data_IF_321234081470
#
_entry.id   IF_321234081470
#
_cell.length_a   1.000
_cell.length_b   1.000
_cell.length_c   1.000
_cell.angle_alpha   90.00
_cell.angle_beta   90.00
_cell.angle_gamma   90.00
#
_symmetry.space_group_name_H-M   'P 1'
#
loop_
_entity.id
_entity.type
_entity.pdbx_description
1 polymer ?
#
# COMPACT_ATOMS: atom_id res chain seq x y z
N UNK A 1 38.88 -20.18 34.45
CA UNK A 1 38.62 -21.08 35.69
C UNK A 1 37.50 -21.93 35.11
N UNK A 2 37.64 -23.16 35.20
CA UNK A 2 35.70 -23.80 34.70
C UNK A 2 35.19 -24.66 35.65
N UNK A 3 33.95 -23.99 35.74
CA UNK A 3 32.78 -24.95 36.70
C UNK A 3 31.88 -24.38 36.14
N UNK A 4 30.94 -25.70 35.63
CA UNK A 4 29.89 -26.62 36.15
C UNK A 4 28.69 -26.61 36.07
N UNK A 5 28.31 -27.18 35.17
CA UNK A 5 26.85 -27.32 35.10
C UNK A 5 25.74 -27.79 36.42
N UNK A 6 24.41 -26.94 36.25
CA UNK A 6 23.38 -28.02 37.17
C UNK A 6 22.21 -27.97 36.02
N UNK A 7 21.97 -28.96 35.68
CA UNK A 7 20.56 -29.18 35.09
C UNK A 7 19.72 -29.75 36.26
N UNK A 8 18.27 -29.50 36.25
CA UNK A 8 17.99 -30.29 36.85
C UNK A 8 16.43 -30.35 36.52
N UNK A 9 16.02 -31.83 36.07
CA UNK A 9 15.57 -32.79 35.42
C UNK A 9 14.19 -33.07 36.31
N UNK A 10 12.53 -32.84 35.65
CA UNK A 10 11.51 -33.68 35.97
C UNK A 10 10.67 -33.07 36.89
N UNK A 11 9.57 -33.13 36.59
CA UNK A 11 7.91 -33.22 37.30
C UNK A 11 7.27 -33.85 36.01
N UNK A 12 6.74 -34.68 35.72
CA UNK A 12 5.70 -35.05 34.79
C UNK A 12 4.27 -35.64 35.73
N UNK A 13 3.15 -34.86 35.53
CA UNK A 13 1.59 -35.96 36.47
C UNK A 13 0.96 -36.18 35.13
N UNK A 14 0.52 -37.32 34.77
CA UNK A 14 -0.44 -37.43 33.89
C UNK A 14 -1.93 -36.97 34.78
N UNK A 15 -3.12 -37.55 33.51
CA UNK A 15 -4.52 -36.43 33.91
C UNK A 15 -5.56 -37.41 34.56
N UNK A 16 -6.58 -36.38 35.46
CA UNK A 16 -8.00 -36.83 35.97
C UNK A 16 -8.82 -36.79 35.05
N UNK A 17 -9.54 -37.60 34.65
CA UNK A 17 -10.96 -37.88 33.72
C UNK A 17 -11.99 -37.29 34.81
N UNK A 18 -13.27 -36.66 33.49
CA UNK A 18 -14.80 -36.73 34.08
C UNK A 18 -15.04 -36.20 35.06
N UNK A 19 -16.45 -35.33 34.80
CA UNK A 19 -17.64 -35.40 34.02
C UNK A 19 -18.18 -34.96 33.76
N UNK A 20 -18.55 -35.15 32.34
CA UNK A 20 -19.89 -34.65 31.20
C UNK A 20 -21.33 -33.82 32.47
N UNK A 21 -21.56 -32.73 32.42
CA UNK A 21 -22.92 -32.51 32.20
C UNK A 21 -23.07 -31.40 31.59
N UNK A 22 -23.78 -31.47 30.46
CA UNK A 22 -25.48 -30.20 30.41
C UNK A 22 -25.29 -29.33 29.36
N UNK A 23 -26.20 -29.58 28.49
CA UNK A 23 -26.19 -28.39 27.50
C UNK A 23 -26.91 -27.16 28.23
N UNK A 24 -26.75 -26.19 27.75
CA UNK A 24 -27.46 -25.21 28.24
C UNK A 24 -26.69 -23.99 26.53
N UNK A 25 -27.58 -23.61 25.67
CA UNK A 25 -27.73 -22.63 24.78
C UNK A 25 -26.66 -22.29 24.09
N UNK A 26 -26.82 -22.91 22.92
CA UNK A 26 -26.10 -22.23 21.40
C UNK A 26 -26.50 -21.03 20.85
N UNK A 27 -25.39 -20.23 21.88
CA UNK A 27 -25.75 -18.85 21.58
C UNK A 27 -24.88 -18.75 19.82
N UNK A 28 -25.20 -19.41 19.10
CA UNK A 28 -24.86 -18.91 17.59
C UNK A 28 -25.15 -17.59 18.16
N UNK A 29 -24.08 -16.69 18.12
CA UNK A 29 -23.82 -15.30 17.47
C UNK A 29 -23.36 -15.47 15.99
N UNK A 30 -24.77 -15.11 15.64
CA UNK A 30 -24.82 -14.82 14.07
C UNK A 30 -23.45 -13.90 13.76
N UNK A 31 -22.49 -14.75 13.42
CA UNK A 31 -21.78 -13.93 12.69
C UNK A 31 -21.78 -13.50 10.71
N UNK A 32 -22.67 -12.72 10.95
CA UNK A 32 -22.57 -11.89 9.93
C UNK A 32 -21.78 -10.82 10.67
N UNK A 33 -20.69 -10.92 10.18
CA UNK A 33 -19.64 -10.22 9.61
C UNK A 33 -20.54 -10.49 8.22
N UNK A 34 -21.19 -9.10 7.99
CA UNK A 34 -21.97 -9.05 6.79
C UNK A 34 -20.10 -8.58 5.57
N UNK A 35 -20.90 -9.30 5.02
CA UNK A 35 -19.86 -8.96 3.46
C UNK A 35 -19.88 -7.63 2.92
N UNK A 36 -19.46 -6.72 3.87
CA UNK A 36 -19.44 -4.95 4.26
C UNK A 36 -18.78 -4.81 2.57
N UNK A 37 -19.79 -4.32 1.14
CA UNK A 37 -19.43 -4.43 0.12
C UNK A 37 -18.33 -3.14 0.16
N UNK A 38 -17.08 -3.02 -0.16
CA UNK A 38 -16.71 -1.66 -0.20
C UNK A 38 -16.82 -1.35 -2.05
N UNK A 39 -17.93 -0.21 -1.72
CA UNK A 39 -18.38 0.61 -3.00
C UNK A 39 -17.14 1.44 -3.32
N UNK A 40 -17.26 1.38 -4.43
CA UNK A 40 -16.66 2.36 -5.58
C UNK A 40 -16.73 4.00 -5.01
N UNK A 41 -15.85 4.74 -4.52
CA UNK A 41 -16.37 6.10 -4.54
C UNK A 41 -15.34 7.13 -4.45
N UNK A 42 -14.43 6.74 -5.76
CA UNK A 42 -13.63 7.55 -6.98
C UNK A 42 -13.38 6.56 -7.96
N UNK A 43 -13.96 7.38 -9.42
CA UNK A 43 -13.38 6.46 -10.47
C UNK A 43 -14.17 6.15 -11.16
N UNK A 44 -14.27 4.83 -12.33
CA UNK A 44 -12.53 4.57 -12.61
C UNK A 44 -12.37 5.68 -13.36
N UNK A 45 -10.93 5.83 -13.07
CA UNK A 45 -9.62 6.25 -13.78
C UNK A 45 -9.34 5.64 -14.78
N UNK A 46 -9.33 6.16 -16.24
CA UNK A 46 -8.49 5.36 -17.17
C UNK A 46 -7.15 5.78 -17.66
N UNK A 47 -5.91 5.40 -17.22
CA UNK A 47 -4.75 5.66 -17.16
C UNK A 47 -3.92 5.05 -19.07
N UNK A 48 -2.76 6.00 -18.77
CA UNK A 48 -2.19 5.10 -20.24
C UNK A 48 -2.95 4.55 -21.45
N UNK A 49 -3.58 5.22 -22.02
CA UNK A 49 -4.75 5.14 -22.98
C UNK A 49 -4.92 4.03 -22.60
N UNK A 50 -5.98 3.10 -21.60
CA UNK A 50 -6.78 2.48 -21.24
C UNK A 50 -6.06 1.31 -20.49
N UNK A 51 -4.85 1.37 -21.20
CA UNK A 51 -3.93 0.10 -20.32
C UNK A 51 -4.24 -0.26 -18.49
N UNK A 52 -4.50 0.93 -17.83
CA UNK A 52 -4.78 0.83 -16.24
C UNK A 52 -5.66 1.71 -15.94
N UNK A 53 -6.73 0.92 -15.37
CA UNK A 53 -7.81 1.13 -14.49
C UNK A 53 -7.36 1.56 -13.09
N UNK A 54 -7.94 2.64 -12.58
CA UNK A 54 -7.70 2.96 -10.93
C UNK A 54 -9.23 3.33 -10.41
N UNK A 55 -9.63 2.55 -9.40
CA UNK A 55 -10.48 3.05 -8.37
C UNK A 55 -10.66 2.99 -7.21
N UNK A 56 -11.26 4.47 -6.27
CA UNK A 56 -10.94 3.76 -5.10
C UNK A 56 -12.18 3.50 -4.40
N UNK A 57 -12.17 2.75 -3.24
CA UNK A 57 -13.11 2.08 -3.01
C UNK A 57 -13.15 2.88 -1.40
N UNK A 58 -14.24 2.55 -0.96
CA UNK A 58 -14.44 2.93 1.00
C UNK A 58 -14.48 1.45 1.18
N UNK A 59 -13.05 1.11 2.45
CA UNK A 59 -12.75 -0.07 2.81
C UNK A 59 -13.64 -0.51 3.88
N UNK A 60 -13.71 -2.05 4.14
CA UNK A 60 -14.58 -2.44 5.02
C UNK A 60 -13.68 -2.26 6.84
N UNK A 61 -14.00 -1.53 7.82
CA UNK A 61 -13.40 -1.82 9.17
C UNK A 61 -12.36 -3.09 9.30
N UNK A 62 -13.15 -4.18 9.11
CA UNK A 62 -11.85 -5.13 8.96
C UNK A 62 -10.72 -5.40 8.15
N UNK A 63 -10.50 -4.47 7.23
CA UNK A 63 -8.88 -4.43 6.14
C UNK A 63 -8.06 -3.23 6.93
N UNK A 64 -8.37 -2.47 8.05
CA UNK A 64 -7.93 -1.48 8.91
C UNK A 64 -7.00 -0.62 8.05
N UNK A 65 -7.65 -0.82 6.97
CA UNK A 65 -7.04 0.69 5.64
C UNK A 65 -7.23 1.90 5.50
N UNK A 66 -6.34 3.36 5.36
CA UNK A 66 -6.54 4.26 5.41
C UNK A 66 -6.94 4.39 3.62
N UNK A 67 -6.72 3.70 2.92
CA UNK A 67 -7.37 4.12 1.43
C UNK A 67 -7.28 2.62 0.84
N UNK A 68 -7.86 2.06 0.43
CA UNK A 68 -8.39 0.75 -0.58
C UNK A 68 -8.40 1.40 -2.08
N UNK A 69 -7.59 0.73 -3.16
CA UNK A 69 -7.35 0.97 -4.53
C UNK A 69 -8.08 -0.09 -5.15
N UNK A 70 -9.02 -0.52 -6.18
CA UNK A 70 -8.90 -1.30 -6.82
C UNK A 70 -8.29 -1.23 -8.19
N UNK A 71 -6.90 -2.09 -8.66
CA UNK A 71 -6.20 -1.26 -10.24
C UNK A 71 -6.86 -3.01 -11.53
N UNK A 72 -6.84 -2.27 -12.23
CA UNK A 72 -6.78 -3.21 -13.53
C UNK A 72 -6.21 -2.83 -14.34
N UNK A 73 -4.99 -3.59 -14.61
CA UNK A 73 -4.35 -3.92 -16.09
C UNK A 73 -5.17 -4.51 -17.20
N UNK A 74 -5.07 -4.04 -18.41
CA UNK A 74 -5.20 -4.27 -19.35
C UNK A 74 -4.51 -5.48 -20.16
N UNK A 75 -4.96 -6.88 -20.31
CA UNK A 75 -3.58 -7.87 -20.70
C UNK A 75 -3.34 -7.68 -21.94
N UNK A 76 -4.52 -7.54 -22.58
CA UNK A 76 -3.74 -7.48 -24.27
C UNK A 76 -3.87 -6.11 -24.60
N UNK A 77 -3.73 -5.10 -23.97
CA UNK A 77 -2.41 -3.88 -24.05
C UNK A 77 -1.16 -3.85 -24.37
N UNK A 78 -0.46 -3.66 -25.27
CA UNK A 78 0.85 -3.62 -25.47
C UNK A 78 1.90 -3.20 -24.58
N UNK A 79 0.89 -1.91 -23.58
CA UNK A 79 2.37 -1.21 -22.25
C UNK A 79 2.16 -2.53 -21.77
N UNK A 80 1.38 -3.09 -20.91
CA UNK A 80 1.38 -4.53 -19.88
C UNK A 80 2.23 -5.77 -20.60
N UNK A 81 2.96 -5.44 -21.82
CA UNK A 81 3.85 -6.71 -22.04
C UNK A 81 5.72 -6.28 -21.79
N UNK A 82 5.58 -4.82 -21.34
CA UNK A 82 6.62 -3.94 -20.98
C UNK A 82 6.92 -4.94 -19.31
N UNK A 83 5.93 -5.20 -18.59
CA UNK A 83 6.25 -5.40 -17.81
C UNK A 83 6.96 -4.58 -16.04
N UNK A 84 8.20 -4.85 -15.78
CA UNK A 84 8.80 -4.04 -14.74
C UNK A 84 9.30 -2.23 -15.53
N UNK A 85 8.93 -2.63 -16.97
CA UNK A 85 9.08 -1.31 -17.47
C UNK A 85 7.78 -0.72 -18.65
N UNK A 86 6.79 -1.12 -17.54
CA UNK A 86 5.09 -0.46 -17.87
C UNK A 86 5.47 1.26 -17.05
N UNK A 87 5.17 1.94 -18.34
CA UNK A 87 5.15 3.43 -17.79
C UNK A 87 4.50 4.10 -16.19
N UNK A 88 3.37 3.63 -15.44
CA UNK A 88 2.58 3.46 -14.31
C UNK A 88 3.58 2.49 -13.29
N UNK A 89 4.27 1.11 -13.69
CA UNK A 89 4.54 0.49 -12.43
C UNK A 89 5.18 1.91 -12.09
N UNK A 90 5.37 2.12 -10.68
CA UNK A 90 6.39 2.91 -9.85
C UNK A 90 7.54 2.29 -10.08
N UNK A 91 8.89 3.23 -9.88
CA UNK A 91 10.15 3.00 -9.78
C UNK A 91 10.28 2.34 -8.12
N UNK A 92 11.23 1.23 -8.11
CA UNK A 92 11.30 0.69 -6.97
C UNK A 92 11.67 2.01 -5.62
N UNK A 93 10.76 1.78 -4.73
CA UNK A 93 10.46 2.58 -3.86
C UNK A 93 10.42 2.19 -2.87
N UNK A 94 10.66 3.23 -1.37
CA UNK A 94 9.79 2.47 -0.05
C UNK A 94 9.21 3.40 0.65
N UNK A 95 8.29 2.70 1.91
CA UNK A 95 7.60 3.96 2.64
C UNK A 95 8.43 4.04 3.92
N UNK A 96 8.55 4.66 4.73
CA UNK A 96 8.92 5.22 5.76
C UNK A 96 8.18 4.58 6.95
N UNK A 97 6.97 4.38 6.86
CA UNK A 97 5.83 4.44 8.36
C UNK A 97 4.70 3.24 8.24
N UNK A 98 4.28 3.57 6.95
CA UNK A 98 2.72 3.00 6.78
C UNK A 98 3.11 1.28 5.96
N UNK A 99 2.94 0.24 6.10
CA UNK A 99 2.81 -0.33 5.29
C UNK A 99 1.41 -0.67 4.65
N UNK A 100 1.75 -1.33 2.99
CA UNK A 100 1.02 -1.47 2.20
C UNK A 100 0.82 -2.82 2.35
N UNK A 101 -0.70 -3.71 1.63
CA UNK A 101 -1.03 -4.76 1.52
C UNK A 101 -1.53 -4.85 0.16
N UNK A 102 -1.55 -6.18 -0.69
CA UNK A 102 -1.92 -6.32 -2.34
C UNK A 102 -2.77 -7.73 -2.22
N UNK A 103 -3.44 -7.86 -2.82
CA UNK A 103 -4.44 -8.92 -3.21
C UNK A 103 -4.79 -8.56 -4.33
N UNK A 104 -4.58 -9.90 -5.40
CA UNK A 104 -5.05 -10.59 -6.72
C UNK A 104 -6.48 -10.85 -6.69
N UNK A 105 -7.36 -10.29 -7.77
CA UNK A 105 -8.57 -10.94 -7.18
C UNK A 105 -8.68 -11.45 -8.71
N UNK A 106 -8.25 -11.32 -9.90
CA UNK A 106 -7.94 -11.79 -11.57
C UNK A 106 -7.09 -11.79 -11.69
N UNK A 107 -6.33 -12.65 -12.91
CA UNK A 107 -4.91 -12.63 -13.72
C UNK A 107 -3.63 -12.82 -13.05
N UNK A 108 -2.42 -12.21 -13.26
CA UNK A 108 -1.23 -11.76 -12.12
C UNK A 108 -0.16 -11.12 -12.74
N UNK A 109 0.14 -10.84 -11.46
CA UNK A 109 0.90 -9.33 -11.30
C UNK A 109 2.36 -10.12 -10.81
N UNK A 110 3.04 -9.00 -11.02
CA UNK A 110 4.77 -8.86 -10.68
C UNK A 110 4.99 -7.86 -9.70
N UNK A 111 5.32 -8.70 -8.52
CA UNK A 111 6.56 -7.41 -7.58
C UNK A 111 7.84 -7.49 -7.25
N UNK A 112 8.78 -6.33 -7.23
CA UNK A 112 10.14 -6.55 -7.34
C UNK A 112 9.79 -5.98 -5.62
N UNK A 113 10.37 -6.94 -5.01
CA UNK A 113 11.13 -6.07 -3.47
C UNK A 113 12.45 -6.47 -2.77
N UNK A 114 12.54 -6.21 -2.21
CA UNK A 114 14.07 -5.84 -1.14
C UNK A 114 14.99 -4.72 -1.75
N UNK A 115 16.44 -4.85 -1.54
CA UNK A 115 17.64 -4.47 -2.17
C UNK A 115 18.38 -5.35 -2.99
N UNK A 116 17.75 -6.57 -2.93
CA UNK A 116 18.23 -7.77 -3.79
C UNK A 116 16.93 -7.89 -4.89
N UNK A 117 16.04 -7.38 -5.22
CA UNK A 117 15.03 -7.30 -6.43
C UNK A 117 14.83 -8.57 -6.41
N UNK A 118 14.15 -9.31 -5.85
CA UNK A 118 13.30 -10.55 -5.50
C UNK A 118 12.48 -10.21 -6.21
N UNK A 119 11.89 -10.94 -7.38
CA UNK A 119 10.95 -11.05 -8.16
C UNK A 119 9.60 -11.76 -7.72
N UNK A 120 8.28 -11.82 -7.83
CA UNK A 120 7.03 -12.81 -7.32
C UNK A 120 6.34 -12.55 -8.18
N UNK A 121 5.48 -13.57 -8.87
CA UNK A 121 4.52 -13.33 -9.36
C UNK A 121 2.93 -13.91 -8.18
N UNK A 122 2.55 -12.95 -8.31
CA UNK A 122 1.24 -12.97 -7.37
C UNK A 122 -0.55 -13.63 -8.12
N UNK A 123 -1.03 -14.60 -8.24
CA UNK A 123 -2.06 -15.04 -8.41
C UNK A 123 -3.09 -15.35 -7.83
N UNK A 124 -4.49 -14.94 -7.86
CA UNK A 124 -5.43 -15.38 -6.94
C UNK A 124 -5.38 -16.09 -5.97
N UNK A 125 -5.21 -17.64 -6.72
CA UNK A 125 -4.11 -18.47 -5.51
C UNK A 125 -3.52 -18.46 -4.08
N UNK A 126 -2.59 -17.45 -5.11
CA UNK A 126 -1.27 -17.31 -3.92
C UNK A 126 -1.32 -16.11 -3.19
N UNK A 127 -1.75 -15.00 -3.82
CA UNK A 127 -2.29 -14.12 -3.21
C UNK A 127 -3.75 -13.01 -2.85
N UNK A 128 -4.81 -14.38 -2.07
CA UNK A 128 -6.17 -13.72 -2.14
C UNK A 128 -5.89 -12.60 -1.32
N UNK A 129 -7.45 -11.94 -1.41
CA UNK A 129 -7.52 -10.91 0.16
C UNK A 129 -7.82 -11.57 1.49
N UNK A 130 -7.81 -12.77 1.23
CA UNK A 130 -7.81 -13.56 2.64
C UNK A 130 -6.12 -13.51 3.24
N UNK A 131 -5.47 -13.70 2.25
CA UNK A 131 -4.20 -13.79 2.41
C UNK A 131 -3.39 -12.99 1.73
N UNK A 132 -3.13 -11.71 2.15
CA UNK A 132 -2.34 -10.50 1.33
C UNK A 132 -1.29 -10.60 1.01
N UNK A 133 -0.48 -9.93 0.45
CA UNK A 133 1.28 -9.78 0.31
C UNK A 133 1.21 -8.57 1.18
N UNK A 134 1.94 -8.66 2.55
CA UNK A 134 2.21 -7.29 2.62
C UNK A 134 3.61 -6.90 3.07
N UNK A 135 3.79 -5.58 2.29
CA UNK A 135 4.75 -4.66 2.50
C UNK A 135 5.33 -3.85 3.67
N UNK A 136 6.13 -4.07 3.96
CA UNK A 136 6.52 -3.91 5.40
C UNK A 136 7.29 -2.62 5.20
N UNK A 137 6.99 -1.53 6.27
CA UNK A 137 7.95 -0.17 6.55
C UNK A 137 9.33 -0.13 5.82
N UNK A 138 10.17 0.25 5.18
CA UNK A 138 11.08 0.45 4.73
C UNK A 138 12.14 -0.93 3.55
N UNK A 139 10.62 -1.60 3.01
CA UNK A 139 10.64 -2.78 2.22
C UNK A 139 10.68 -1.82 1.14
N UNK A 140 11.79 -1.62 -0.12
CA UNK A 140 11.77 -1.73 -1.42
C UNK A 140 10.57 -2.65 -1.88
N UNK A 141 9.92 -1.77 -2.79
CA UNK A 141 9.09 -2.63 -3.50
C UNK A 141 8.84 -1.48 -4.98
N UNK A 142 8.43 -2.52 -5.66
CA UNK A 142 7.71 -2.11 -7.17
C UNK A 142 6.77 -2.95 -7.35
N UNK A 143 5.50 -3.07 -7.96
CA UNK A 143 4.35 -2.88 -8.81
C UNK A 143 4.23 -3.16 -9.93
N UNK A 144 3.98 -4.32 -10.74
CA UNK A 144 4.51 -4.60 -12.35
C UNK A 144 3.25 -4.93 -12.94
N UNK A 145 2.73 -5.11 -14.25
CA UNK A 145 1.98 -6.41 -14.89
C UNK A 145 2.95 -7.04 -15.26
N UNK A 146 2.08 -8.45 -15.38
CA UNK A 146 2.70 -9.64 -15.49
C UNK A 146 3.05 -9.44 -17.20
N UNK A 147 4.06 -9.39 -18.64
CA UNK A 147 3.96 -10.22 -19.51
C UNK A 147 3.42 -11.35 -19.78
N UNK A 148 3.53 -12.25 -18.63
CA UNK A 148 2.74 -13.48 -19.22
C UNK A 148 1.02 -13.85 -18.87
N UNK A 149 0.75 -12.75 -18.36
CA UNK A 149 -0.44 -12.82 -18.08
C UNK A 149 -1.74 -13.13 -19.37
N UNK A 150 -2.46 -13.74 -19.07
CA UNK A 150 -3.86 -14.07 -20.03
C UNK A 150 -5.21 -14.00 -20.12
N UNK A 151 -5.43 -13.31 -18.74
CA UNK A 151 -6.38 -12.20 -18.77
C UNK A 151 -6.02 -10.92 -18.18
N UNK A 152 -7.22 -10.21 -18.30
CA UNK A 152 -7.02 -8.71 -16.82
C UNK A 152 -6.65 -9.05 -15.45
N UNK A 153 -5.54 -8.10 -15.53
CA UNK A 153 -5.24 -8.78 -13.97
C UNK A 153 -5.70 -7.32 -13.15
N UNK A 154 -6.64 -7.65 -12.08
CA UNK A 154 -6.89 -6.75 -11.34
C UNK A 154 -6.69 -7.46 -9.62
N UNK A 155 -6.46 -6.08 -9.07
CA UNK A 155 -5.98 -6.17 -7.64
C UNK A 155 -6.31 -5.32 -6.86
N UNK A 156 -6.42 -5.46 -5.62
CA UNK A 156 -6.67 -4.64 -4.45
C UNK A 156 -5.21 -4.20 -3.64
N UNK A 157 -5.12 -2.91 -3.76
CA UNK A 157 -4.03 -2.23 -2.98
C UNK A 157 -4.17 -1.42 -2.02
N UNK A 158 -3.68 -1.76 -0.71
CA UNK A 158 -4.47 -0.42 0.61
C UNK A 158 -2.94 -0.37 1.16
N UNK A 159 -3.08 0.97 1.99
CA UNK A 159 -2.26 1.23 2.99
C UNK A 159 -2.96 0.90 4.59
N UNK A 160 -2.05 0.82 5.37
CA UNK A 160 -2.40 1.00 6.57
C UNK A 160 -2.76 2.13 7.04
N UNK A 161 -3.47 2.56 8.18
CA UNK A 161 -3.40 3.82 8.92
C UNK A 161 -1.90 4.10 9.32
N UNK A 162 -1.36 5.60 9.65
CA UNK A 162 -0.38 6.08 10.29
C UNK A 162 -0.55 6.07 11.63
N UNK A 163 0.57 5.73 12.47
CA UNK A 163 0.86 6.11 13.78
C UNK A 163 -0.48 7.18 14.34
N UNK A 164 -0.65 7.50 15.32
CA UNK A 164 -1.51 8.72 15.63
C UNK A 164 -0.85 9.93 15.71
N UNK A 165 0.10 10.29 15.35
CA UNK A 165 1.36 11.53 15.57
C UNK A 165 1.48 11.96 14.20
N UNK A 166 0.97 11.07 13.05
CA UNK A 166 1.75 11.79 11.80
C UNK A 166 1.03 12.86 11.04
N UNK A 167 1.45 13.56 10.45
CA UNK A 167 0.46 14.59 9.62
C UNK A 167 0.21 14.16 8.07
N UNK A 168 1.48 13.29 7.61
CA UNK A 168 1.09 13.15 6.20
C UNK A 168 0.94 11.41 5.92
N UNK A 169 -0.74 11.53 6.17
CA UNK A 169 -0.88 10.09 5.56
C UNK A 169 -1.21 9.71 3.70
N UNK A 170 -0.93 8.74 3.60
CA UNK A 170 -0.77 8.28 1.99
C UNK A 170 -2.17 8.14 2.21
N UNK A 171 -3.28 8.71 2.18
CA UNK A 171 -4.86 8.49 2.31
C UNK A 171 -5.25 8.69 0.64
N UNK A 172 -6.77 8.50 0.59
CA UNK A 172 -7.13 8.34 -1.30
C UNK A 172 -6.44 9.96 -1.43
N UNK A 173 -5.79 11.11 -0.90
CA UNK A 173 -5.90 12.16 -1.67
C UNK A 173 -4.22 12.26 -2.56
N UNK A 174 -3.71 11.45 -1.11
CA UNK A 174 -2.05 11.15 -1.76
C UNK A 174 -1.85 10.60 -2.91
N UNK A 175 -2.91 9.25 -3.13
CA UNK A 175 -2.72 8.10 -3.99
C UNK A 175 -3.35 8.99 -5.24
N UNK A 176 -4.52 9.73 -4.83
CA UNK A 176 -5.05 10.33 -6.09
C UNK A 176 -4.38 11.24 -7.00
N UNK A 177 -3.52 11.96 -6.41
CA UNK A 177 -2.72 13.03 -7.08
C UNK A 177 -1.21 12.40 -7.48
N UNK A 178 -1.04 11.50 -6.44
CA UNK A 178 0.35 10.70 -7.12
C UNK A 178 0.39 10.11 -8.23
N UNK A 179 -0.28 9.22 -8.05
CA UNK A 179 -1.31 8.13 -9.65
C UNK A 179 -1.60 9.32 -10.83
N UNK A 180 -2.39 10.00 -10.48
CA UNK A 180 -2.87 11.16 -12.05
C UNK A 180 -1.72 12.28 -11.95
N UNK A 181 -1.13 12.74 -11.28
CA UNK A 181 0.11 13.26 -11.58
C UNK A 181 1.70 13.84 -11.54
N UNK A 182 1.77 12.22 -10.83
CA UNK A 182 3.12 12.04 -10.20
C UNK A 182 4.02 13.64 -9.84
N UNK A 183 3.10 13.80 -8.36
CA UNK A 183 4.19 15.34 -7.84
C UNK A 183 3.51 15.00 -6.32
N UNK A 184 4.40 14.95 -5.44
CA UNK A 184 4.45 15.23 -3.93
C UNK A 184 5.41 15.29 -2.99
N UNK A 185 5.45 15.69 -2.15
CA UNK A 185 5.98 15.52 -0.89
C UNK A 185 5.97 14.33 -0.22
N UNK A 186 6.29 13.30 -0.01
CA UNK A 186 6.27 11.53 0.06
C UNK A 186 6.56 11.32 1.20
N UNK A 187 6.10 10.96 2.61
CA UNK A 187 6.38 9.50 3.52
C UNK A 187 6.98 8.10 2.78
N UNK A 188 7.58 8.36 1.47
CA UNK A 188 7.94 7.37 0.42
C UNK A 188 8.96 7.76 -0.32
N UNK A 189 9.99 7.33 -0.40
CA UNK A 189 11.75 7.39 -1.15
C UNK A 189 11.86 6.59 -2.48
N UNK A 190 12.25 7.07 -3.29
CA UNK A 190 12.74 6.34 -4.03
C UNK A 190 14.26 5.85 -4.21
N UNK A 191 14.32 4.38 -4.06
CA UNK A 191 15.11 3.94 -4.47
C UNK A 191 16.32 3.94 -5.38
N UNK A 192 17.50 4.55 -5.39
CA UNK A 192 18.36 4.45 -6.13
C UNK A 192 19.50 3.62 -5.88
N UNK A 193 19.94 3.50 -7.49
CA UNK A 193 21.40 2.42 -7.20
C UNK A 193 20.73 1.38 -6.12
N UNK A 194 20.21 0.51 -6.32
CA UNK A 194 19.74 -0.91 -5.16
C UNK A 194 20.79 -1.57 -4.86
N UNK A 195 21.83 -2.00 -5.81
CA UNK A 195 23.24 -3.09 -5.82
C UNK A 195 24.32 -2.56 -5.71
N UNK A 196 24.85 -0.87 -5.22
CA UNK A 196 25.66 -0.18 -4.61
C UNK A 196 25.65 -0.40 -3.17
N UNK A 197 25.13 -1.35 -2.88
CA UNK A 197 25.09 -1.64 -1.06
C UNK A 197 25.61 -1.10 -0.23
N UNK A 198 27.17 -0.53 -0.66
CA UNK A 198 28.23 0.44 0.51
C UNK A 198 27.57 1.88 0.48
N UNK A 199 26.50 1.96 -0.07
CA UNK A 199 25.72 3.19 -0.07
C UNK A 199 24.87 3.23 1.38
N UNK A 200 24.35 2.34 1.77
CA UNK A 200 23.54 1.61 2.50
C UNK A 200 22.54 2.99 2.62
N UNK A 201 21.83 3.45 3.54
CA UNK A 201 20.77 4.65 3.48
C UNK A 201 20.82 4.99 2.54
N UNK A 202 21.91 6.02 1.98
CA UNK A 202 22.14 7.07 1.18
C UNK A 202 21.42 6.86 -0.25
N UNK A 203 21.50 5.73 -0.71
CA UNK A 203 20.38 4.95 -1.91
C UNK A 203 18.73 5.39 -1.66
N UNK A 204 18.41 5.79 -0.89
CA UNK A 204 17.18 6.61 -0.58
C UNK A 204 16.94 7.92 -0.35
N UNK A 205 17.90 8.24 0.89
CA UNK A 205 17.93 9.10 1.54
C UNK A 205 18.36 10.60 0.74
N UNK A 206 19.63 10.26 -0.29
CA UNK A 206 19.47 11.46 -1.46
C UNK A 206 18.28 11.59 -2.11
N UNK A 207 17.82 10.39 -2.35
CA UNK A 207 16.97 11.00 -3.44
C UNK A 207 15.42 11.59 -2.51
N UNK A 208 15.20 10.95 -1.54
CA UNK A 208 14.11 11.54 -0.92
C UNK A 208 14.25 13.33 -0.53
N UNK A 209 15.53 13.35 -0.33
CA UNK A 209 15.88 15.12 0.06
C UNK A 209 15.76 15.68 -0.98
N UNK A 210 15.66 14.98 -2.47
CA UNK A 210 15.77 15.88 -3.62
C UNK A 210 14.31 15.96 -4.03
N UNK A 211 13.69 15.16 -3.86
CA UNK A 211 12.08 15.06 -3.69
C UNK A 211 11.53 15.67 -2.89
N UNK A 212 12.26 16.24 -2.03
CA UNK A 212 11.77 17.11 -0.61
C UNK A 212 12.09 18.54 -1.32
N UNK A 213 12.84 18.88 -1.61
CA UNK A 213 13.68 20.09 -2.29
C UNK A 213 12.86 20.50 -3.80
N UNK A 214 12.90 19.65 -4.48
CA UNK A 214 11.85 19.97 -5.63
C UNK A 214 10.25 20.08 -5.01
N UNK A 215 9.59 19.88 -4.33
CA UNK A 215 8.19 20.11 -4.10
C UNK A 215 8.43 21.28 -3.55
N UNK A 216 9.19 21.77 -2.44
CA UNK A 216 9.44 22.98 -1.86
C UNK A 216 9.27 24.33 -3.14
N UNK A 217 10.69 24.05 -3.73
CA UNK A 217 10.42 24.88 -4.89
C UNK A 217 9.18 24.85 -5.51
N UNK A 218 8.55 23.67 -5.89
CA UNK A 218 7.15 24.12 -7.10
C UNK A 218 5.86 24.52 -5.77
N UNK A 219 5.71 24.38 -4.62
CA UNK A 219 5.14 25.45 -3.56
C UNK A 219 5.83 26.60 -3.64
N UNK A 220 6.70 26.96 -3.61
CA UNK A 220 7.59 28.04 -3.97
C UNK A 220 6.86 29.21 -4.59
N UNK A 221 7.28 28.45 -6.27
CA UNK A 221 6.35 28.89 -7.27
C UNK A 221 5.11 28.90 -7.56
N UNK A 222 4.27 28.44 -6.53
CA UNK A 222 2.93 28.69 -6.18
C UNK A 222 1.83 27.65 -6.96
N UNK A 223 2.75 26.22 -7.10
CA UNK A 223 2.05 25.15 -7.53
C UNK A 223 1.45 24.78 -6.08
N UNK A 224 0.09 24.25 -6.47
CA UNK A 224 -0.76 23.43 -5.16
C UNK A 224 -0.79 22.14 -5.39
N UNK A 225 -0.69 21.98 -3.93
CA UNK A 225 -0.05 20.02 -4.15
C UNK A 225 -1.50 19.24 -4.55
N UNK A 226 -2.28 19.55 -4.47
CA UNK A 226 -4.01 19.26 -4.64
C UNK A 226 -4.93 20.29 -5.70
N UNK A 227 -5.38 19.53 -6.83
CA UNK A 227 -5.86 20.04 -8.16
C UNK A 227 -7.67 19.41 -8.05
N UNK A 228 -8.20 20.81 -8.08
CA UNK A 228 -9.73 20.98 -8.60
C UNK A 228 -10.22 20.10 -9.37
N UNK A 229 -9.48 19.92 -10.87
CA UNK A 229 -10.28 19.29 -11.49
C UNK A 229 -9.95 17.78 -11.73
N UNK A 230 -9.51 17.25 -10.34
CA UNK A 230 -9.62 15.56 -10.30
C UNK A 230 -10.05 15.08 -9.08
N UNK A 231 -10.68 15.95 -8.45
CA UNK A 231 -11.75 16.02 -7.72
C UNK A 231 -13.20 16.51 -7.37
N UNK A 232 -13.96 16.14 -7.01
CA UNK A 232 -15.48 15.76 -6.90
C UNK A 232 -15.36 17.48 -6.48
N UNK A 233 -16.52 18.38 -6.30
CA UNK A 233 -16.79 19.36 -5.71
C UNK A 233 -16.63 19.52 -4.71
N UNK A 234 -17.73 18.01 -3.31
CA UNK A 234 -17.40 18.24 -2.57
C UNK A 234 -15.89 17.30 -1.23
N UNK A 235 -15.24 16.73 -2.62
CA UNK A 235 -13.87 16.46 -2.06
C UNK A 235 -12.89 18.09 -1.70
N UNK A 236 -13.30 18.82 -3.11
CA UNK A 236 -12.90 19.67 -3.26
C UNK A 236 -12.80 20.64 -1.76
N UNK A 237 -13.96 21.01 -1.49
CA UNK A 237 -14.78 22.16 -0.51
C UNK A 237 -14.28 21.63 1.30
N UNK A 238 -13.60 19.96 1.03
CA UNK A 238 -13.57 19.20 2.77
C UNK A 238 -12.37 20.57 3.09
N UNK A 239 -12.55 20.19 4.51
CA UNK A 239 -11.73 20.99 5.42
C UNK A 239 -10.42 20.60 5.15
N UNK A 240 -10.21 18.97 5.30
CA UNK A 240 -8.95 18.54 5.33
C UNK A 240 -8.13 19.07 4.00
N UNK A 241 -9.03 19.15 3.37
CA UNK A 241 -8.34 19.73 1.36
C UNK A 241 -8.01 20.71 1.81
N UNK A 242 -8.79 22.01 1.99
CA UNK A 242 -8.39 23.29 1.98
C UNK A 242 -7.84 23.48 3.23
N UNK A 243 -6.79 22.96 3.86
CA UNK A 243 -5.88 23.04 5.18
C UNK A 243 -4.91 22.62 4.45
N UNK A 244 -4.72 21.45 3.76
CA UNK A 244 -3.36 21.24 2.46
C UNK A 244 -3.14 22.47 1.64
N UNK A 245 -4.56 22.69 1.24
CA UNK A 245 -4.32 23.68 -0.12
C UNK A 245 -3.66 24.94 0.80
N UNK A 246 -4.23 25.06 2.03
CA UNK A 246 -4.08 26.57 3.09
C UNK A 246 -2.55 26.06 3.67
N UNK A 247 -1.64 25.44 3.63
CA UNK A 247 -0.88 25.36 4.26
C UNK A 247 0.37 26.54 4.09
N UNK A 248 0.49 27.25 3.12
CA UNK A 248 1.02 28.36 2.61
C UNK A 248 0.30 29.88 3.44
N UNK A 249 -0.86 29.79 3.73
CA UNK A 249 -1.61 31.44 4.24
C UNK A 249 -1.45 31.11 5.43
N UNK A 250 -0.66 30.11 5.90
CA UNK A 250 -0.05 30.79 7.28
C UNK A 250 1.44 30.96 7.47
N UNK A 251 0.98 32.48 7.28
CA UNK A 251 2.23 33.28 7.09
C UNK A 251 3.24 33.31 8.63
N UNK A 252 3.23 32.34 8.89
CA UNK A 252 4.24 32.27 10.70
C UNK A 252 5.11 31.41 10.41
N UNK A 253 5.85 31.38 8.94
CA UNK A 253 7.55 30.76 8.94
C UNK A 253 8.04 31.87 8.32
#
# INVERSE_FOLDING_TARGET
MSLRHTATTSASSTPRAAPSSRAAGTRTGDNEEEDDEEPVIAGPFVLHHGSFILEFLRPKPSRHASVLMRATYKHDHPLCRKGKAYPQAPPLHLHFQQSESLAVLSGELGTTTTYSRIDTIHTPQTTPPARPHHIAPYMPHQIWPSPSAKEDTTMLIWAHPNPKDMDDKMDRLFFQTLLLYRRHISATALVVLPGLTFLGPLRWWIPWLFQCLCAYLALWLGRKPLLKKYMSAEDWEDEDVQERIGMWRKKDL
#
